data_IF_172289369691
#
_entry.id   IF_172289369691
#
_cell.length_a   1.000
_cell.length_b   1.000
_cell.length_c   1.000
_cell.angle_alpha   90.00
_cell.angle_beta   90.00
_cell.angle_gamma   90.00
#
_symmetry.space_group_name_H-M   'P 1'
#
loop_
_entity.id
_entity.type
_entity.pdbx_description
1 polymer ?
#
# COMPACT_ATOMS: atom_id res chain seq x y z
N UNK A 1 -42.03 29.79 -10.63
CA UNK A 1 -40.31 29.87 -10.53
C UNK A 1 -40.11 28.92 -9.36
N UNK A 2 -39.13 27.70 -9.92
CA UNK A 2 -38.69 27.14 -8.64
C UNK A 2 -37.29 28.19 -8.65
N UNK A 3 -36.82 28.87 -7.37
CA UNK A 3 -35.64 29.71 -6.85
C UNK A 3 -34.76 28.76 -6.50
N UNK A 4 -34.10 28.16 -7.21
CA UNK A 4 -32.65 27.07 -7.25
C UNK A 4 -31.83 28.27 -6.87
N UNK A 5 -31.75 28.32 -5.17
CA UNK A 5 -30.87 29.55 -4.70
C UNK A 5 -29.25 28.77 -5.02
N UNK A 6 -28.38 29.77 -5.21
CA UNK A 6 -27.22 28.86 -5.90
C UNK A 6 -26.37 28.61 -4.49
N UNK A 7 -26.64 28.78 -3.26
CA UNK A 7 -26.33 27.88 -2.14
C UNK A 7 -26.75 26.46 -2.16
N UNK A 8 -28.19 26.01 -2.89
CA UNK A 8 -28.78 24.96 -3.14
C UNK A 8 -27.80 23.79 -4.18
N UNK A 9 -26.61 24.87 -5.22
CA UNK A 9 -26.05 24.34 -6.23
C UNK A 9 -24.12 23.81 -5.25
N UNK A 10 -23.55 25.00 -4.42
CA UNK A 10 -23.12 24.76 -3.57
C UNK A 10 -22.71 23.64 -2.63
N UNK A 11 -23.98 23.16 -2.36
CA UNK A 11 -24.35 22.65 -1.30
C UNK A 11 -23.53 20.89 -2.05
N UNK A 12 -24.79 20.97 -3.37
CA UNK A 12 -24.97 19.84 -3.82
C UNK A 12 -23.12 19.35 -4.85
N UNK A 13 -22.72 20.20 -4.78
CA UNK A 13 -21.29 20.36 -5.42
C UNK A 13 -20.42 19.57 -4.09
N UNK A 14 -20.35 20.62 -3.17
CA UNK A 14 -19.94 19.90 -1.68
C UNK A 14 -20.03 18.26 -1.64
N UNK A 15 -21.34 18.15 -1.28
CA UNK A 15 -21.52 16.90 -1.47
C UNK A 15 -21.03 15.64 -2.26
N UNK A 16 -21.36 16.55 -3.65
CA UNK A 16 -20.92 15.15 -4.48
C UNK A 16 -19.52 15.33 -4.57
N UNK A 17 -18.51 16.14 -4.04
CA UNK A 17 -17.61 16.00 -3.99
C UNK A 17 -16.56 15.14 -2.85
N UNK A 18 -17.28 15.58 -2.05
CA UNK A 18 -17.19 14.87 -0.53
C UNK A 18 -17.90 13.44 -1.01
N UNK A 19 -18.35 12.87 -1.61
CA UNK A 19 -19.17 11.54 -1.86
C UNK A 19 -17.78 10.94 -2.75
N UNK A 20 -17.01 11.59 -3.51
CA UNK A 20 -16.11 11.04 -4.52
C UNK A 20 -15.06 10.85 -4.35
N UNK A 21 -14.52 12.03 -3.15
CA UNK A 21 -13.32 11.09 -1.92
C UNK A 21 -13.70 10.47 -1.34
N UNK A 22 -14.89 10.15 -1.00
CA UNK A 22 -14.73 8.98 0.02
C UNK A 22 -14.99 7.67 -0.69
N UNK A 23 -15.88 7.83 -1.88
CA UNK A 23 -15.78 6.68 -3.27
C UNK A 23 -13.85 6.29 -3.61
N UNK A 24 -13.45 7.11 -4.05
CA UNK A 24 -12.12 7.10 -4.12
C UNK A 24 -10.68 6.62 -3.34
N UNK A 25 -11.31 7.28 -1.87
CA UNK A 25 -10.76 6.65 -0.80
C UNK A 25 -10.98 5.04 -0.74
N UNK A 26 -12.22 4.77 -1.02
CA UNK A 26 -13.32 3.22 -0.32
C UNK A 26 -12.55 2.64 -1.52
N UNK A 27 -12.14 3.07 -2.78
CA UNK A 27 -11.52 1.93 -3.31
C UNK A 27 -10.53 1.77 -3.55
N UNK A 28 -9.40 2.83 -3.56
CA UNK A 28 -7.83 2.49 -2.80
C UNK A 28 -7.93 2.05 -1.79
N UNK A 29 -8.77 1.88 -0.80
CA UNK A 29 -8.44 0.96 0.27
C UNK A 29 -8.52 -0.79 -0.33
N UNK A 30 -9.76 -1.08 -1.71
CA UNK A 30 -10.17 -2.13 -1.93
C UNK A 30 -9.40 -2.21 -3.32
N UNK A 31 -8.27 -1.43 -3.85
CA UNK A 31 -7.67 -2.14 -4.66
C UNK A 31 -6.30 -3.74 -3.95
N UNK A 32 -6.90 -4.73 -4.31
CA UNK A 32 -5.81 -5.63 -4.22
C UNK A 32 -4.42 -4.85 -3.95
N UNK A 33 -4.00 -4.75 -3.10
CA UNK A 33 -2.38 -4.61 -2.84
C UNK A 33 -1.68 -5.94 -3.27
N UNK A 34 -0.78 -5.98 -4.44
CA UNK A 34 0.19 -7.21 -4.26
C UNK A 34 1.30 -6.93 -3.34
N UNK A 35 1.23 -8.43 -2.81
CA UNK A 35 1.97 -8.35 -1.99
C UNK A 35 3.66 -7.61 -1.95
N UNK A 36 3.87 -7.89 -3.84
CA UNK A 36 5.08 -7.08 -4.42
C UNK A 36 4.88 -5.56 -3.81
N UNK A 37 3.97 -5.35 -4.24
CA UNK A 37 3.67 -3.90 -4.02
C UNK A 37 3.97 -2.96 -2.80
N UNK A 38 2.76 -4.12 -1.58
CA UNK A 38 3.56 -4.18 -0.40
C UNK A 38 4.42 -3.97 0.30
N UNK A 39 5.24 -5.20 -0.78
CA UNK A 39 6.69 -5.27 -0.30
C UNK A 39 7.68 -3.96 -0.72
N UNK A 40 7.07 -3.77 -1.85
CA UNK A 40 8.47 -2.30 -2.46
C UNK A 40 7.72 -1.01 -1.66
N UNK A 41 6.63 -0.62 -1.98
CA UNK A 41 6.24 0.69 -1.27
C UNK A 41 6.60 0.36 0.39
N UNK A 42 6.87 -0.47 1.16
CA UNK A 42 7.03 -0.36 2.32
C UNK A 42 8.89 0.08 2.59
N UNK A 43 9.27 -0.67 1.79
CA UNK A 43 10.70 -0.53 1.48
C UNK A 43 11.13 0.74 1.33
N UNK A 44 10.04 1.52 0.31
CA UNK A 44 10.46 3.01 -0.43
C UNK A 44 10.51 3.83 0.73
N UNK A 45 8.79 3.38 1.42
CA UNK A 45 8.53 4.44 2.25
C UNK A 45 9.29 4.73 3.66
N UNK A 46 10.28 3.62 3.98
CA UNK A 46 10.87 3.58 4.97
C UNK A 46 12.55 4.06 4.82
N UNK A 47 12.58 4.32 3.35
CA UNK A 47 13.86 4.70 2.45
C UNK A 47 14.75 2.84 2.41
N UNK A 48 14.89 2.04 3.09
CA UNK A 48 15.50 0.81 3.21
C UNK A 48 15.17 -0.48 2.07
N UNK A 49 15.93 -1.32 1.96
CA UNK A 49 16.18 -2.41 0.75
C UNK A 49 15.27 -3.24 1.22
N UNK A 50 14.69 -3.99 0.26
CA UNK A 50 13.23 -5.33 0.25
C UNK A 50 14.07 -6.16 1.30
N UNK A 51 15.37 -5.96 1.33
CA UNK A 51 16.27 -7.38 2.61
C UNK A 51 16.24 -6.71 3.85
N UNK A 52 16.01 -5.51 3.79
CA UNK A 52 15.84 -4.79 5.41
C UNK A 52 14.09 -5.00 5.66
N UNK A 53 13.53 -5.47 4.96
CA UNK A 53 12.15 -5.64 5.21
C UNK A 53 11.73 -7.27 5.57
N UNK A 54 12.62 -8.03 4.92
CA UNK A 54 12.99 -9.11 5.05
C UNK A 54 13.43 -9.67 6.76
N UNK A 55 14.30 -8.88 6.78
CA UNK A 55 15.43 -9.08 8.14
C UNK A 55 13.90 -8.57 9.42
N UNK A 56 13.17 -7.25 9.19
CA UNK A 56 12.65 -7.19 10.25
C UNK A 56 11.69 -7.83 10.30
N UNK A 57 10.90 -8.69 9.33
CA UNK A 57 9.97 -9.41 9.09
C UNK A 57 10.61 -10.12 10.19
N UNK A 58 11.74 -11.11 9.43
CA UNK A 58 12.47 -12.14 9.93
C UNK A 58 12.70 -12.38 11.96
N UNK A 59 12.66 -11.05 12.38
CA UNK A 59 13.05 -10.74 13.78
C UNK A 59 11.61 -10.68 14.66
N UNK A 60 10.53 -9.91 13.85
CA UNK A 60 9.19 -9.87 14.88
C UNK A 60 8.86 -11.27 14.68
N UNK A 61 9.13 -12.65 13.70
CA UNK A 61 9.03 -13.96 13.73
C UNK A 61 9.64 -15.02 14.33
N UNK A 62 10.70 -14.36 15.04
CA UNK A 62 11.93 -14.78 15.75
C UNK A 62 12.41 -15.74 15.00
N UNK A 63 12.56 -15.69 13.35
CA UNK A 63 13.47 -16.88 12.76
C UNK A 63 14.43 -15.87 12.95
N UNK A 64 15.38 -17.08 12.36
CA UNK A 64 16.89 -17.09 12.25
C UNK A 64 17.61 -16.17 10.64
N UNK A 65 18.21 -15.45 11.20
CA UNK A 65 19.07 -14.35 9.89
C UNK A 65 19.21 -15.47 8.68
N UNK A 66 20.20 -16.53 8.75
CA UNK A 66 19.76 -17.85 7.61
C UNK A 66 19.05 -17.97 6.75
N UNK A 67 17.67 -18.31 8.27
CA UNK A 67 16.64 -18.37 7.33
C UNK A 67 16.33 -17.46 6.14
N UNK A 68 15.43 -16.03 6.43
CA UNK A 68 15.68 -15.23 6.19
C UNK A 68 16.64 -14.78 5.26
N UNK A 69 17.59 -14.90 5.04
CA UNK A 69 18.45 -14.56 3.57
C UNK A 69 18.41 -15.60 2.75
N UNK A 70 17.44 -17.25 3.21
CA UNK A 70 17.26 -17.77 2.14
C UNK A 70 16.25 -17.66 1.73
N UNK A 71 14.92 -17.10 2.31
CA UNK A 71 13.73 -16.75 1.69
C UNK A 71 13.80 -15.82 1.24
N UNK A 72 15.11 -14.76 1.29
CA UNK A 72 15.14 -13.46 0.37
C UNK A 72 15.96 -14.10 -1.09
N UNK A 73 16.59 -14.72 -1.37
CA UNK A 73 17.35 -15.52 -1.97
C UNK A 73 16.31 -16.50 -2.96
N UNK A 74 15.36 -16.98 -2.18
CA UNK A 74 14.09 -17.75 -2.91
C UNK A 74 13.05 -16.50 -3.54
N UNK A 75 12.89 -15.54 -2.97
CA UNK A 75 12.53 -14.35 -3.51
C UNK A 75 12.85 -13.71 -5.02
N UNK A 76 14.22 -13.75 -4.94
CA UNK A 76 14.84 -12.65 -6.29
C UNK A 76 15.01 -13.91 -6.93
N UNK A 77 14.60 -15.30 -6.90
CA UNK A 77 14.81 -16.12 -7.87
C UNK A 77 13.66 -16.49 -8.84
N UNK A 78 12.18 -16.67 -7.73
CA UNK A 78 10.82 -16.87 -7.95
C UNK A 78 10.10 -15.88 -8.31
N UNK A 79 10.27 -14.55 -7.18
CA UNK A 79 9.23 -13.71 -7.07
C UNK A 79 8.77 -13.86 -5.98
N UNK A 80 8.56 -15.08 -5.71
CA UNK A 80 7.67 -15.70 -4.17
C UNK A 80 8.47 -14.93 -3.13
N UNK A 81 6.89 -14.12 -2.32
CA UNK A 81 7.23 -13.48 -1.36
C UNK A 81 6.39 -14.32 -0.08
N UNK A 82 7.24 -14.95 1.13
CA UNK A 82 7.07 -15.52 2.37
C UNK A 82 5.37 -14.81 2.62
N UNK A 83 5.07 -15.68 3.44
CA UNK A 83 3.49 -15.58 3.63
C UNK A 83 3.71 -14.51 5.40
N UNK A 84 4.40 -14.92 5.83
CA UNK A 84 5.34 -13.97 6.97
C UNK A 84 5.15 -12.51 6.58
N UNK A 85 6.01 -12.47 5.51
CA UNK A 85 7.02 -11.03 4.94
C UNK A 85 6.00 -10.44 4.24
N UNK A 86 4.98 -10.97 3.52
CA UNK A 86 3.37 -10.45 3.44
C UNK A 86 2.92 -9.90 4.34
N UNK A 87 2.61 -10.45 5.37
CA UNK A 87 2.47 -10.40 6.76
C UNK A 87 2.36 -9.07 7.38
N UNK A 88 4.05 -9.08 7.47
CA UNK A 88 4.69 -7.99 7.75
C UNK A 88 4.39 -7.06 7.42
N UNK A 89 4.64 -7.09 5.83
CA UNK A 89 4.40 -5.54 4.98
C UNK A 89 3.47 -4.85 5.13
N UNK A 90 1.77 -6.08 4.60
CA UNK A 90 0.27 -5.44 4.69
C UNK A 90 0.25 -4.72 6.40
N UNK A 91 0.77 -5.49 7.38
CA UNK A 91 0.48 -4.32 9.07
C UNK A 91 1.30 -3.75 9.09
N UNK A 92 2.89 -3.26 8.33
CA UNK A 92 3.77 -1.59 8.36
C UNK A 92 3.21 -1.08 7.39
N UNK A 93 2.89 -1.28 6.35
CA UNK A 93 2.77 -0.18 5.42
C UNK A 93 1.03 0.57 5.81
N UNK A 94 1.31 2.09 5.57
CA UNK A 94 0.46 2.89 5.22
C UNK A 94 -0.52 2.64 3.98
N UNK A 95 -1.50 2.79 3.63
CA UNK A 95 -2.37 3.42 2.53
C UNK A 95 -1.84 4.36 1.58
N UNK A 96 -1.41 5.16 2.16
CA UNK A 96 -1.25 6.62 2.04
C UNK A 96 0.35 6.12 0.94
N UNK A 97 1.04 5.26 1.92
CA UNK A 97 2.80 4.74 0.88
C UNK A 97 2.58 3.74 -0.39
N UNK A 98 1.34 3.36 -0.16
CA UNK A 98 1.13 2.51 -1.17
C UNK A 98 0.87 3.40 -2.46
N UNK A 99 -0.25 4.19 -2.63
CA UNK A 99 -0.75 4.74 -3.25
C UNK A 99 0.39 5.55 -3.69
N UNK A 100 1.50 6.27 -3.05
CA UNK A 100 2.26 6.87 -3.69
C UNK A 100 3.25 6.04 -4.64
N UNK A 101 3.62 4.98 -3.80
CA UNK A 101 4.17 3.85 -4.76
C UNK A 101 3.77 3.70 -6.14
N UNK A 102 2.17 3.11 -6.24
CA UNK A 102 1.19 3.15 -6.98
C UNK A 102 1.75 3.94 -8.19
N UNK A 103 1.57 5.36 -7.52
CA UNK A 103 1.29 6.44 -8.48
C UNK A 103 2.47 6.79 -9.31
N UNK A 104 4.08 6.58 -9.05
CA UNK A 104 5.20 6.70 -8.91
C UNK A 104 5.38 5.21 -10.35
N UNK A 105 4.63 3.97 -10.27
CA UNK A 105 5.13 2.96 -10.92
C UNK A 105 4.05 2.93 -12.16
N UNK A 106 2.40 3.63 -12.00
CA UNK A 106 1.90 4.12 -13.18
C UNK A 106 2.70 4.72 -14.19
N UNK A 107 3.46 5.41 -13.96
CA UNK A 107 4.18 6.06 -14.76
C UNK A 107 5.56 5.75 -16.13
N UNK A 108 5.16 4.58 -15.70
CA UNK A 108 6.09 3.76 -16.33
C UNK A 108 5.69 2.43 -17.58
#
# INVERSE_FOLDING_TARGET
MMVFEPVSLVLLTLVYLAGRICWDRRHARRRYVSDDDALSGLAMARQCSAYDVFIQAGRQWGFSASKTTGDFNRYLRSGFIPRYVAGFARANIRPEEVQAYAQLTKGW
#
